data_IF_195751163346
#
_entry.id   IF_195751163346
#
_cell.length_a   1.000
_cell.length_b   1.000
_cell.length_c   1.000
_cell.angle_alpha   90.00
_cell.angle_beta   90.00
_cell.angle_gamma   90.00
#
_symmetry.space_group_name_H-M   'P 1'
#
loop_
_entity.id
_entity.type
_entity.pdbx_description
1 polymer ?
#
# COMPACT_ATOMS: atom_id res chain seq x y z
N UNK A 1 7.70 -7.67 31.77
CA UNK A 1 6.32 -7.15 31.55
C UNK A 1 6.27 -6.04 30.07
N UNK A 2 6.24 -6.06 28.60
CA UNK A 2 6.26 -4.99 27.71
C UNK A 2 5.05 -4.28 27.75
N UNK A 3 5.41 -2.84 28.19
CA UNK A 3 4.43 -2.02 27.72
C UNK A 3 3.97 -1.60 26.59
N UNK A 4 2.73 -1.87 26.28
CA UNK A 4 2.07 -1.51 25.03
C UNK A 4 2.25 -0.12 25.07
N UNK A 5 2.75 0.44 24.02
CA UNK A 5 2.86 1.96 23.71
C UNK A 5 1.58 2.74 23.44
N UNK A 6 0.45 2.17 23.05
CA UNK A 6 -0.68 2.59 22.67
C UNK A 6 -1.97 1.89 23.66
N UNK A 7 -1.40 1.58 24.43
CA UNK A 7 -2.60 1.61 25.50
C UNK A 7 -3.35 2.36 25.97
N UNK A 8 -3.56 3.53 25.28
CA UNK A 8 -4.65 4.23 25.66
C UNK A 8 -6.36 4.53 24.25
N UNK A 9 -5.28 3.49 22.90
CA UNK A 9 -6.18 3.57 21.60
C UNK A 9 -5.98 2.06 21.31
N UNK A 10 -5.66 0.80 22.30
CA UNK A 10 -5.23 -0.42 21.73
C UNK A 10 -5.56 -1.20 23.05
N UNK A 11 -6.48 -2.14 22.93
CA UNK A 11 -6.83 -3.17 24.04
C UNK A 11 -6.59 -4.41 23.35
N UNK A 12 -5.76 -5.24 24.45
CA UNK A 12 -5.57 -6.47 23.83
C UNK A 12 -6.28 -7.48 23.29
N UNK A 13 -7.65 -7.15 23.27
CA UNK A 13 -9.22 -7.79 22.50
C UNK A 13 -9.04 -7.24 21.24
N UNK A 14 -8.63 -5.78 21.06
CA UNK A 14 -8.81 -5.34 19.63
C UNK A 14 -10.73 -4.91 19.80
N UNK A 15 -11.08 -4.27 18.94
CA UNK A 15 -12.46 -3.74 18.56
C UNK A 15 -13.07 -5.08 18.22
N UNK A 16 -13.97 -5.81 19.37
CA UNK A 16 -14.21 -6.78 18.52
C UNK A 16 -15.82 -7.04 17.67
N UNK A 17 -16.53 -5.89 17.60
CA UNK A 17 -18.01 -5.49 16.66
C UNK A 17 -17.05 -5.27 15.29
N UNK A 18 -15.63 -5.16 15.39
CA UNK A 18 -15.60 -4.75 13.91
C UNK A 18 -14.67 -5.92 13.58
N UNK A 19 -14.19 -6.83 14.41
CA UNK A 19 -13.66 -8.36 13.97
C UNK A 19 -14.74 -8.72 13.74
N UNK A 20 -15.86 -8.96 14.19
CA UNK A 20 -17.26 -9.67 14.06
C UNK A 20 -17.49 -9.57 12.73
N UNK A 21 -18.07 -8.36 12.53
CA UNK A 21 -18.37 -7.73 11.31
C UNK A 21 -17.71 -7.83 10.26
N UNK A 22 -16.37 -7.78 10.04
CA UNK A 22 -15.55 -8.51 9.17
C UNK A 22 -15.64 -9.60 9.00
N UNK A 23 -15.64 -10.76 9.79
CA UNK A 23 -15.88 -11.61 9.78
C UNK A 23 -16.80 -12.16 9.38
N UNK A 24 -18.30 -11.71 9.60
CA UNK A 24 -19.28 -11.92 8.79
C UNK A 24 -19.75 -11.92 7.32
N UNK A 25 -19.24 -10.59 6.64
CA UNK A 25 -18.91 -10.49 5.65
C UNK A 25 -18.06 -10.86 4.82
N UNK A 26 -16.82 -10.37 5.36
CA UNK A 26 -15.93 -11.47 4.56
C UNK A 26 -14.80 -12.83 4.25
N UNK A 27 -14.26 -13.21 3.64
CA UNK A 27 -13.88 -14.75 4.27
C UNK A 27 -12.22 -14.09 3.45
N UNK A 28 -11.16 -15.03 3.56
CA UNK A 28 -9.89 -14.97 2.75
C UNK A 28 -10.08 -15.91 1.80
N UNK A 29 -9.20 -14.63 1.00
CA UNK A 29 -8.18 -15.78 0.00
C UNK A 29 -7.49 -16.37 -0.05
N UNK A 30 -7.49 -17.30 -0.85
CA UNK A 30 -6.18 -18.34 -0.54
C UNK A 30 -4.86 -17.63 -0.78
N UNK A 31 -4.38 -16.61 -1.72
CA UNK A 31 -3.62 -15.98 -2.36
C UNK A 31 -3.90 -14.52 -2.77
N UNK A 32 -3.28 -13.37 -2.56
CA UNK A 32 -3.52 -12.16 -2.97
C UNK A 32 -2.38 -11.58 -3.48
N UNK A 33 -2.52 -10.92 -4.77
CA UNK A 33 -0.92 -9.92 -5.13
C UNK A 33 -0.86 -8.82 -4.42
N UNK A 34 0.29 -8.86 -3.81
CA UNK A 34 0.42 -7.37 -2.79
C UNK A 34 1.68 -6.65 -3.76
N UNK A 35 0.86 -5.73 -4.64
CA UNK A 35 1.97 -4.93 -5.04
C UNK A 35 3.60 -4.54 -4.37
N UNK A 36 4.42 -5.22 -4.78
CA UNK A 36 5.96 -5.05 -4.23
C UNK A 36 6.41 -6.55 -3.55
N UNK A 37 5.25 -7.35 -3.02
CA UNK A 37 5.67 -8.11 -2.39
C UNK A 37 5.22 -9.69 -2.83
N UNK A 38 4.22 -9.64 -4.22
CA UNK A 38 4.06 -10.66 -4.97
C UNK A 38 3.14 -11.82 -4.55
N UNK A 39 2.50 -12.81 -4.98
CA UNK A 39 1.42 -13.45 -4.02
C UNK A 39 1.78 -13.66 -2.66
N UNK A 40 1.12 -13.20 -1.51
CA UNK A 40 0.78 -13.60 -0.53
C UNK A 40 0.28 -14.58 0.02
N UNK A 41 0.03 -15.99 0.74
CA UNK A 41 -1.35 -16.46 1.50
C UNK A 41 -1.97 -16.15 2.21
N UNK A 42 -3.46 -16.15 2.42
CA UNK A 42 -4.28 -15.55 3.46
C UNK A 42 -4.05 -14.63 3.54
N UNK A 43 -3.58 -13.59 2.36
CA UNK A 43 -3.58 -12.26 3.15
C UNK A 43 -4.61 -10.99 2.36
N UNK A 44 -5.72 -11.37 1.41
CA UNK A 44 -6.78 -10.41 1.06
C UNK A 44 -8.01 -11.05 1.69
N UNK A 45 -8.84 -10.34 1.60
CA UNK A 45 -10.37 -10.52 1.70
C UNK A 45 -11.09 -10.57 0.47
N UNK A 46 -12.55 -11.36 0.50
CA UNK A 46 -13.35 -11.00 -0.55
C UNK A 46 -14.65 -11.68 0.15
N UNK A 47 -15.66 -11.43 -0.41
CA UNK A 47 -16.78 -10.84 0.09
C UNK A 47 -17.07 -12.53 0.03
N UNK A 48 -18.16 -12.60 1.02
CA UNK A 48 -18.96 -14.70 1.19
C UNK A 48 -20.08 -14.29 0.25
N UNK A 49 -20.08 -15.85 -0.32
CA UNK A 49 -21.70 -16.14 -1.36
C UNK A 49 -22.65 -15.59 -0.68
N UNK A 50 -22.79 -15.36 0.28
CA UNK A 50 -24.18 -14.60 0.40
C UNK A 50 -24.34 -13.40 0.62
N UNK A 51 -23.32 -12.75 0.35
CA UNK A 51 -23.40 -10.54 -0.08
C UNK A 51 -23.23 -10.85 -1.80
N UNK A 52 -22.73 -12.33 -2.48
CA UNK A 52 -21.54 -11.98 -3.99
C UNK A 52 -23.18 -11.20 -4.73
N UNK A 53 -24.55 -10.66 -4.45
CA UNK A 53 -24.86 -9.17 -5.48
C UNK A 53 -24.21 -8.03 -5.19
N UNK A 54 -23.22 -7.86 -4.08
CA UNK A 54 -22.47 -6.65 -4.19
C UNK A 54 -21.11 -6.43 -4.56
N UNK A 55 -20.65 -8.04 -4.72
CA UNK A 55 -19.34 -8.49 -5.38
C UNK A 55 -19.33 -7.94 -7.02
N UNK A 56 -18.24 -6.89 -7.64
CA UNK A 56 -18.41 -6.69 -8.72
C UNK A 56 -17.39 -7.80 -9.60
N UNK A 57 -16.92 -8.67 -8.76
CA UNK A 57 -16.15 -9.77 -9.46
C UNK A 57 -17.23 -10.53 -10.07
N UNK A 58 -18.09 -10.79 -9.36
CA UNK A 58 -19.55 -11.74 -10.11
C UNK A 58 -20.15 -11.15 -10.92
N UNK A 59 -20.74 -9.87 -10.60
CA UNK A 59 -21.68 -9.32 -11.18
C UNK A 59 -20.99 -8.75 -12.29
N UNK A 60 -20.37 -8.78 -12.88
CA UNK A 60 -19.22 -8.16 -14.59
C UNK A 60 -18.84 -9.10 -14.79
N UNK A 61 -18.33 -10.63 -14.29
CA UNK A 61 -17.51 -11.46 -14.74
C UNK A 61 -16.14 -11.32 -14.86
N UNK A 62 -15.81 -10.68 -13.95
CA UNK A 62 -14.48 -9.79 -14.00
C UNK A 62 -13.44 -11.07 -14.16
N UNK A 63 -12.27 -10.80 -15.34
CA UNK A 63 -11.38 -12.08 -15.42
C UNK A 63 -10.08 -11.34 -14.79
N UNK A 64 -9.16 -11.87 -13.52
CA UNK A 64 -8.09 -11.35 -13.10
C UNK A 64 -6.92 -10.44 -14.07
N UNK A 65 -6.72 -9.40 -14.30
CA UNK A 65 -6.21 -8.88 -15.43
C UNK A 65 -4.51 -8.07 -14.70
N UNK A 66 -3.66 -8.89 -14.73
CA UNK A 66 -2.42 -8.61 -14.35
C UNK A 66 -1.48 -7.51 -14.92
N UNK A 67 -1.03 -6.65 -14.87
CA UNK A 67 -0.43 -5.56 -15.41
C UNK A 67 0.67 -5.38 -14.82
N UNK A 68 1.81 -5.54 -15.58
CA UNK A 68 3.49 -5.07 -14.68
C UNK A 68 3.65 -3.37 -14.13
N UNK A 69 4.06 -3.38 -13.60
CA UNK A 69 4.60 -1.80 -12.80
C UNK A 69 5.66 -1.49 -13.95
N UNK A 70 5.71 -0.29 -14.10
CA UNK A 70 6.95 0.61 -14.55
C UNK A 70 8.02 -0.34 -14.35
N UNK A 71 9.02 -1.03 -14.97
CA UNK A 71 10.33 -1.31 -14.58
C UNK A 71 11.75 -0.50 -14.13
N UNK A 72 11.62 0.77 -14.22
CA UNK A 72 12.30 1.44 -14.03
C UNK A 72 11.95 2.08 -12.49
N UNK A 73 10.71 1.58 -11.77
CA UNK A 73 10.47 2.13 -10.62
C UNK A 73 10.41 1.14 -9.35
N UNK A 74 11.31 1.99 -8.30
CA UNK A 74 11.69 0.93 -6.94
C UNK A 74 10.94 0.73 -6.05
N UNK A 75 9.50 1.22 -6.58
CA UNK A 75 7.87 1.07 -5.40
C UNK A 75 8.03 -0.17 -4.80
N UNK A 76 8.54 -1.01 -5.11
CA UNK A 76 8.61 -2.42 -4.14
C UNK A 76 9.94 -2.50 -3.84
N UNK A 77 10.82 -2.10 -3.58
CA UNK A 77 11.69 -2.37 -2.51
C UNK A 77 11.70 -1.23 -1.73
N UNK A 78 10.68 -0.12 -1.89
CA UNK A 78 10.91 0.95 -0.54
C UNK A 78 9.68 0.43 0.13
N UNK A 79 8.16 -0.54 -0.37
CA UNK A 79 7.44 -0.86 0.15
C UNK A 79 7.78 -2.06 1.33
N UNK A 80 9.00 -2.71 0.66
CA UNK A 80 9.67 -3.56 1.67
C UNK A 80 10.90 -3.13 2.57
N UNK A 81 10.71 -1.53 2.42
CA UNK A 81 11.71 -0.92 3.09
C UNK A 81 13.34 -1.36 2.72
N UNK A 82 13.53 -2.08 2.23
CA UNK A 82 15.25 -2.39 1.49
C UNK A 82 15.73 -1.07 1.11
N UNK A 83 14.66 0.06 0.34
CA UNK A 83 15.18 1.38 -0.19
C UNK A 83 14.51 2.39 0.30
N UNK A 84 15.68 3.47 0.49
CA UNK A 84 14.68 4.84 0.61
C UNK A 84 14.11 5.51 -0.22
N UNK A 85 13.11 6.44 -0.33
CA UNK A 85 12.71 7.11 -1.48
C UNK A 85 13.81 7.58 -2.15
N UNK A 86 14.48 8.83 -1.71
CA UNK A 86 15.72 9.32 -2.14
C UNK A 86 16.87 8.40 -2.84
N UNK A 87 16.60 6.96 -2.69
CA UNK A 87 17.67 6.19 -3.00
C UNK A 87 17.12 5.95 -4.71
N UNK A 88 15.97 5.72 -4.87
CA UNK A 88 15.56 5.50 -6.07
C UNK A 88 16.18 6.97 -7.35
N UNK A 89 16.12 5.96 -8.07
CA UNK A 89 16.59 7.01 -9.57
C UNK A 89 15.70 8.16 -10.16
N UNK A 90 14.46 7.28 -9.75
CA UNK A 90 13.07 8.47 -10.56
C UNK A 90 12.81 9.32 -9.60
N UNK A 91 13.07 9.27 -8.09
CA UNK A 91 12.37 9.84 -6.87
C UNK A 91 12.78 11.56 -7.22
N UNK A 92 12.03 12.18 -7.75
CA UNK A 92 12.25 13.46 -7.88
C UNK A 92 12.85 14.58 -8.86
N UNK A 93 13.13 13.39 -9.55
CA UNK A 93 13.33 13.78 -11.19
C UNK A 93 11.90 13.86 -12.15
N UNK A 94 12.07 12.45 -12.49
CA UNK A 94 10.90 12.11 -13.47
C UNK A 94 9.12 11.46 -12.60
N UNK A 95 9.99 11.15 -11.66
CA UNK A 95 8.56 10.44 -10.75
C UNK A 95 8.32 11.66 -9.73
N UNK A 96 7.46 12.68 -10.00
CA UNK A 96 7.15 13.71 -8.73
C UNK A 96 5.32 13.72 -8.60
N UNK A 97 4.85 14.07 -7.63
CA UNK A 97 3.23 14.01 -7.26
C UNK A 97 2.30 14.43 -8.63
N UNK A 98 2.94 15.65 -9.52
CA UNK A 98 2.42 15.67 -10.99
C UNK A 98 2.51 14.70 -12.14
N UNK A 99 3.68 14.06 -12.47
CA UNK A 99 3.88 12.74 -13.36
C UNK A 99 4.28 11.53 -12.16
N UNK A 100 3.87 11.16 -11.68
CA UNK A 100 3.58 10.11 -10.49
C UNK A 100 4.40 8.58 -11.88
N UNK A 101 5.44 8.03 -11.39
CA UNK A 101 5.58 7.26 -12.48
C UNK A 101 5.16 5.60 -10.88
N UNK A 102 5.06 5.73 -9.96
CA UNK A 102 4.76 4.25 -9.00
C UNK A 102 3.61 4.53 -8.28
N UNK A 103 3.22 3.88 -7.56
CA UNK A 103 1.93 4.06 -6.79
C UNK A 103 2.26 4.80 -5.52
N UNK A 104 3.63 4.66 -5.20
CA UNK A 104 4.37 5.03 -4.00
C UNK A 104 3.84 6.96 -3.93
N UNK A 105 4.31 7.48 -4.94
CA UNK A 105 3.96 8.85 -5.62
C UNK A 105 2.52 9.17 -5.56
N UNK A 106 1.83 8.45 -5.96
CA UNK A 106 0.26 8.37 -6.29
C UNK A 106 -0.37 8.66 -4.87
N UNK A 107 0.05 7.76 -3.61
CA UNK A 107 -0.94 7.48 -2.98
C UNK A 107 -0.03 8.55 -1.62
N UNK A 108 -1.33 9.34 -0.75
CA UNK A 108 -0.55 9.97 0.07
C UNK A 108 -0.61 9.68 1.10
N UNK A 109 -0.47 7.91 1.43
CA UNK A 109 -0.03 7.40 2.51
C UNK A 109 1.46 6.80 1.53
N UNK A 110 1.99 6.84 0.79
CA UNK A 110 3.00 6.50 -0.11
C UNK A 110 4.23 6.43 0.60
N UNK A 111 5.06 6.32 0.22
CA UNK A 111 6.62 6.70 1.16
C UNK A 111 7.24 7.64 0.40
N UNK A 112 6.93 7.58 -0.65
CA UNK A 112 7.56 8.39 -2.29
C UNK A 112 6.87 10.06 -1.83
N UNK A 113 5.14 9.89 -2.06
CA UNK A 113 4.73 10.98 -1.80
C UNK A 113 4.99 11.92 -0.28
N UNK A 114 5.00 11.12 0.94
CA UNK A 114 5.42 11.59 1.87
C UNK A 114 6.59 12.03 2.32
N UNK A 115 7.86 11.50 1.91
CA UNK A 115 9.15 12.09 1.48
C UNK A 115 9.33 13.36 1.01
N UNK A 116 7.95 13.40 -0.67
CA UNK A 116 8.24 14.32 -1.25
C UNK A 116 7.56 15.67 -0.25
N UNK A 117 6.49 15.59 0.27
CA UNK A 117 6.05 16.30 0.65
C UNK A 117 6.76 17.31 1.90
N UNK A 118 7.20 16.38 3.03
CA UNK A 118 7.52 16.58 4.52
C UNK A 118 9.08 16.41 4.52
N UNK A 119 9.97 15.96 3.23
CA UNK A 119 11.15 15.53 2.89
C UNK A 119 11.75 17.03 2.61
N UNK A 120 13.18 17.22 3.66
CA UNK A 120 14.12 17.78 3.30
C UNK A 120 14.84 18.26 2.42
N UNK A 121 14.46 16.73 1.17
CA UNK A 121 15.30 16.65 0.14
C UNK A 121 15.57 17.84 -0.88
N UNK A 122 14.83 18.93 -0.54
CA UNK A 122 14.39 19.77 -1.61
C UNK A 122 15.43 20.89 -1.27
N UNK A 123 15.30 21.21 -0.18
CA UNK A 123 16.97 22.05 0.55
C UNK A 123 18.36 21.69 -0.11
N UNK A 124 18.31 20.22 -0.19
CA UNK A 124 19.48 19.55 -0.84
C UNK A 124 20.07 20.35 -2.17
N UNK A 125 18.72 20.00 -3.07
CA UNK A 125 18.55 20.34 -4.12
C UNK A 125 18.84 21.89 -4.45
N UNK A 126 18.10 22.64 -4.20
CA UNK A 126 18.41 24.09 -4.41
C UNK A 126 19.75 24.66 -3.89
N UNK A 127 20.59 24.05 -3.29
CA UNK A 127 21.94 24.58 -2.56
C UNK A 127 23.12 23.77 -3.68
N UNK A 128 22.21 22.62 -4.44
CA UNK A 128 23.29 22.00 -5.34
C UNK A 128 23.67 22.88 -6.99
N UNK A 129 22.91 23.97 -7.18
CA UNK A 129 22.01 24.64 -8.06
C UNK A 129 22.61 26.16 -7.92
N UNK A 130 22.94 26.54 -6.84
CA UNK A 130 23.59 27.69 -6.24
C UNK A 130 24.87 27.29 -6.21
#
# INVERSE_FOLDING_TARGET
MARFGLGRAVTREGNLRAKEEVSDIFELRDQFEWRGLGLVPYSGLKLKRAYAEFDAEIRFGMNELRFADNPACECGAILRGVKKPIGCKLFGTVCTPETPMGSCMVSSEGACAAHWSYGRFRHHQQRQVS
#
